data_IF_579887031718
#
_entry.id   IF_579887031718
#
_cell.length_a   1.000
_cell.length_b   1.000
_cell.length_c   1.000
_cell.angle_alpha   90.00
_cell.angle_beta   90.00
_cell.angle_gamma   90.00
#
_symmetry.space_group_name_H-M   'P 1'
#
loop_
_entity.id
_entity.type
_entity.pdbx_description
1 polymer ?
#
# COMPACT_ATOMS: atom_id res chain seq x y z
N UNK A 1 -33.98 14.92 48.26
CA UNK A 1 -33.94 14.74 46.54
C UNK A 1 -32.90 14.56 46.42
N UNK A 2 -32.69 13.09 45.83
CA UNK A 2 -31.43 12.88 45.57
C UNK A 2 -30.35 12.87 44.36
N UNK A 3 -29.20 13.48 44.82
CA UNK A 3 -28.10 13.62 43.30
C UNK A 3 -27.39 12.43 43.23
N UNK A 4 -27.62 11.84 41.99
CA UNK A 4 -27.04 10.64 41.19
C UNK A 4 -26.34 11.08 40.78
N UNK A 5 -24.75 10.69 40.79
CA UNK A 5 -23.20 11.05 39.73
C UNK A 5 -23.51 10.37 38.36
N UNK A 6 -23.54 11.26 37.45
CA UNK A 6 -23.46 10.48 35.72
C UNK A 6 -22.19 9.68 35.61
N UNK A 7 -22.11 8.71 35.26
CA UNK A 7 -21.09 8.04 35.45
C UNK A 7 -19.93 8.81 34.00
N UNK A 8 -19.08 8.63 34.19
CA UNK A 8 -17.91 9.07 33.64
C UNK A 8 -17.42 8.42 32.09
N UNK A 9 -18.56 8.59 31.02
CA UNK A 9 -18.82 7.30 29.83
C UNK A 9 -16.82 7.54 29.61
N UNK A 10 -15.98 6.14 30.21
CA UNK A 10 -14.80 5.79 29.74
C UNK A 10 -15.06 5.95 27.89
N UNK A 11 -14.03 6.94 27.46
CA UNK A 11 -13.65 6.70 26.05
C UNK A 11 -13.23 5.40 25.20
N UNK A 12 -13.61 4.85 24.36
CA UNK A 12 -13.57 3.65 23.58
C UNK A 12 -12.05 4.13 22.96
N UNK A 13 -10.74 3.12 23.73
CA UNK A 13 -9.71 3.29 23.06
C UNK A 13 -9.78 3.21 21.70
N UNK A 14 -9.33 4.09 20.99
CA UNK A 14 -8.82 3.43 19.56
C UNK A 14 -7.83 2.95 19.43
N UNK A 15 -7.96 2.16 18.33
CA UNK A 15 -7.51 0.69 18.29
C UNK A 15 -6.01 1.16 17.68
N UNK A 16 -4.78 0.97 18.14
CA UNK A 16 -3.41 1.68 17.50
C UNK A 16 -3.63 1.45 15.75
N UNK A 17 -3.19 2.85 15.49
CA UNK A 17 -3.15 2.89 13.84
C UNK A 17 -2.35 2.65 13.04
N UNK A 18 -2.53 1.27 12.59
CA UNK A 18 -1.05 0.48 12.62
C UNK A 18 -0.23 2.18 11.29
N UNK A 19 1.16 1.88 11.83
CA UNK A 19 2.18 2.95 12.15
C UNK A 19 2.42 2.77 10.13
N UNK A 20 2.11 3.62 9.83
CA UNK A 20 2.16 3.60 8.06
C UNK A 20 4.24 3.49 7.97
N UNK A 21 4.62 2.76 7.46
CA UNK A 21 5.80 2.48 7.48
C UNK A 21 6.42 3.02 6.30
N UNK A 22 7.24 3.99 6.45
CA UNK A 22 8.12 4.84 5.19
C UNK A 22 9.77 3.54 5.06
N UNK A 23 9.94 3.18 4.10
CA UNK A 23 11.37 2.87 3.58
C UNK A 23 11.76 2.68 2.39
N UNK A 24 12.80 4.19 2.24
CA UNK A 24 13.31 4.14 0.92
C UNK A 24 14.16 2.88 0.33
N UNK A 25 14.89 1.83 0.97
CA UNK A 25 15.45 1.00 0.81
C UNK A 25 14.58 -0.09 0.25
N UNK A 26 12.64 -0.16 0.81
CA UNK A 26 11.95 -1.14 0.14
C UNK A 26 11.40 -0.33 -1.50
N UNK A 27 11.24 1.34 -1.06
CA UNK A 27 11.02 1.17 -2.04
C UNK A 27 12.18 1.26 -3.64
N UNK A 28 13.16 1.39 -3.40
CA UNK A 28 14.61 1.04 -4.20
C UNK A 28 14.51 -0.20 -4.64
N UNK A 29 14.17 -1.12 -3.78
CA UNK A 29 13.78 -2.62 -4.29
C UNK A 29 12.76 -3.02 -4.91
N UNK A 30 11.75 -2.01 -4.53
CA UNK A 30 10.45 -2.57 -5.60
C UNK A 30 10.73 -1.98 -6.62
N UNK A 31 11.39 -1.02 -6.94
CA UNK A 31 11.71 0.24 -8.17
C UNK A 31 12.50 -1.18 -9.26
N UNK A 32 13.22 -1.96 -8.31
CA UNK A 32 14.48 -2.48 -9.21
C UNK A 32 13.32 -4.26 -9.78
N UNK A 33 12.62 -4.33 -9.64
CA UNK A 33 12.01 -5.28 -9.88
C UNK A 33 10.91 -5.24 -11.29
N UNK A 34 10.80 -5.91 -12.20
CA UNK A 34 9.94 -6.36 -13.39
C UNK A 34 8.95 -6.05 -12.64
N UNK A 35 7.96 -5.54 -14.16
CA UNK A 35 6.56 -5.19 -13.70
C UNK A 35 5.52 -6.08 -13.35
N UNK A 36 4.70 -6.02 -12.28
CA UNK A 36 3.67 -6.81 -12.09
C UNK A 36 2.92 -7.41 -13.05
N UNK A 37 2.50 -6.75 -14.28
CA UNK A 37 1.48 -7.19 -15.39
C UNK A 37 2.31 -8.43 -15.97
N UNK A 38 2.43 -9.98 -15.87
CA UNK A 38 2.86 -10.82 -16.46
C UNK A 38 3.26 -11.35 -17.77
N UNK A 39 2.54 -10.07 -19.05
CA UNK A 39 2.65 -10.38 -20.57
C UNK A 39 3.73 -8.74 -20.24
N UNK A 40 4.24 -8.04 -19.48
CA UNK A 40 5.09 -6.66 -19.54
C UNK A 40 6.37 -7.26 -19.60
N UNK A 41 7.25 -6.88 -20.45
CA UNK A 41 8.91 -6.84 -20.60
C UNK A 41 9.43 -5.42 -20.08
N UNK A 42 8.38 -4.47 -19.96
CA UNK A 42 9.24 -3.12 -20.03
C UNK A 42 10.10 -2.72 -18.81
N UNK A 43 11.65 -2.15 -18.86
CA UNK A 43 12.16 -2.11 -17.63
C UNK A 43 12.35 -0.49 -17.30
N UNK A 44 11.22 0.80 -17.64
CA UNK A 44 11.01 1.38 -16.97
C UNK A 44 10.23 1.49 -16.12
N UNK A 45 10.61 0.72 -14.44
CA UNK A 45 9.88 0.71 -13.67
C UNK A 45 9.74 1.37 -12.47
N UNK A 46 8.38 2.11 -12.54
CA UNK A 46 8.06 2.60 -10.95
C UNK A 46 7.74 2.03 -9.73
N UNK A 47 7.39 2.81 -9.02
CA UNK A 47 6.86 2.18 -7.66
C UNK A 47 5.05 2.98 -7.90
N UNK A 48 4.51 1.97 -7.61
CA UNK A 48 2.49 2.19 -7.44
C UNK A 48 2.40 1.88 -6.09
N UNK A 49 1.46 2.43 -5.22
CA UNK A 49 1.11 2.40 -4.20
C UNK A 49 0.02 2.29 -4.29
N UNK A 50 -0.77 1.23 -3.79
CA UNK A 50 -2.26 0.69 -3.58
C UNK A 50 -2.81 1.47 -2.81
N UNK A 51 -3.71 2.14 -3.10
CA UNK A 51 -4.79 3.19 -2.64
C UNK A 51 -6.09 2.13 -1.55
N UNK A 52 -6.12 1.45 -2.54
CA UNK A 52 -7.60 0.09 -1.59
C UNK A 52 -6.67 -0.44 -0.42
N UNK A 53 -5.80 -0.51 -0.21
CA UNK A 53 -5.24 -1.72 0.62
C UNK A 53 -5.44 -1.67 1.54
N UNK A 54 -5.23 0.07 2.46
CA UNK A 54 -5.42 0.94 3.44
C UNK A 54 -6.89 1.42 3.90
N UNK A 55 -7.52 0.83 4.37
CA UNK A 55 -8.44 1.95 5.39
C UNK A 55 -8.40 3.76 4.95
N UNK A 56 -8.69 4.37 4.21
CA UNK A 56 -8.36 5.91 4.00
C UNK A 56 -9.04 6.59 5.56
N UNK A 57 -8.28 6.56 6.14
CA UNK A 57 -8.48 7.98 7.11
C UNK A 57 -8.45 9.63 6.03
N UNK A 58 -9.08 9.97 5.78
CA UNK A 58 -8.66 11.49 5.31
C UNK A 58 -7.88 12.38 5.74
N UNK A 59 -6.51 12.15 4.71
CA UNK A 59 -5.42 13.15 4.72
C UNK A 59 -3.87 12.36 5.08
N UNK A 60 -4.16 10.89 4.84
CA UNK A 60 -3.12 9.68 5.12
C UNK A 60 -2.52 9.33 4.37
N UNK A 61 -1.14 9.40 3.49
CA UNK A 61 -0.52 9.10 2.21
C UNK A 61 -0.59 7.50 2.63
N UNK A 62 -0.70 6.55 1.93
CA UNK A 62 -0.93 5.12 1.74
C UNK A 62 0.85 4.89 2.34
N UNK A 63 0.69 3.68 2.88
CA UNK A 63 2.29 3.04 3.57
C UNK A 63 3.05 2.31 2.73
N UNK A 64 4.30 2.50 2.37
CA UNK A 64 5.40 2.14 1.35
C UNK A 64 5.40 0.41 1.51
N UNK A 65 4.68 -0.06 2.88
CA UNK A 65 4.80 -1.46 2.30
C UNK A 65 2.97 -2.02 1.57
N UNK A 66 2.65 -1.14 0.89
CA UNK A 66 1.12 -1.37 0.19
C UNK A 66 1.85 -0.73 -0.83
N UNK A 67 3.03 -1.44 -1.62
CA UNK A 67 3.43 -0.96 -3.06
C UNK A 67 4.04 -2.08 -4.11
N UNK A 68 4.19 -1.83 -5.40
CA UNK A 68 3.72 -3.02 -6.11
C UNK A 68 4.77 -2.14 -7.81
N UNK A 69 5.52 -3.14 -7.91
CA UNK A 69 6.32 -2.29 -9.32
C UNK A 69 5.58 -2.42 -10.86
N UNK A 70 5.60 -1.29 -11.66
CA UNK A 70 4.86 -0.79 -12.69
C UNK A 70 5.83 -0.03 -13.82
N UNK A 71 5.52 -0.38 -14.46
CA UNK A 71 6.23 0.07 -15.53
C UNK A 71 4.75 1.95 -16.02
N UNK A 72 6.03 2.68 -16.37
CA UNK A 72 5.58 3.91 -16.92
C UNK A 72 4.06 3.97 -17.69
N UNK A 73 4.13 3.00 -18.83
CA UNK A 73 2.75 2.50 -19.23
C UNK A 73 1.78 2.10 -18.86
N UNK A 74 2.01 1.13 -17.77
CA UNK A 74 1.05 0.66 -16.81
C UNK A 74 0.81 1.34 -15.59
N UNK A 75 1.56 2.02 -15.40
CA UNK A 75 1.38 3.26 -14.13
C UNK A 75 0.55 4.49 -14.34
N UNK A 76 1.11 4.68 -15.46
CA UNK A 76 0.49 6.31 -16.11
C UNK A 76 -0.24 6.43 -17.40
N UNK A 77 0.04 5.73 -18.45
CA UNK A 77 0.04 5.24 -19.87
C UNK A 77 -1.44 5.08 -19.90
N UNK A 78 -1.83 4.85 -21.38
CA UNK A 78 -3.18 4.32 -21.82
C UNK A 78 -3.50 3.04 -21.37
N UNK A 79 -3.02 2.12 -21.17
CA UNK A 79 -3.23 1.17 -20.19
C UNK A 79 -3.08 0.95 -19.06
N UNK A 80 -2.92 2.05 -18.18
CA UNK A 80 -2.44 2.59 -17.11
C UNK A 80 -3.37 2.05 -15.76
N UNK A 81 -2.81 2.18 -14.64
CA UNK A 81 -4.17 1.90 -13.60
C UNK A 81 -4.55 3.12 -13.25
N UNK A 82 -3.68 4.38 -13.25
CA UNK A 82 -4.15 5.94 -13.12
C UNK A 82 -5.07 6.34 -14.15
N UNK A 83 -5.09 5.90 -15.58
CA UNK A 83 -5.70 5.96 -16.87
C UNK A 83 -7.25 5.37 -16.29
N UNK A 84 -7.52 4.15 -16.25
CA UNK A 84 -8.74 3.14 -16.07
C UNK A 84 -9.38 3.96 -15.14
N UNK A 85 -8.60 4.90 -13.92
CA UNK A 85 -9.77 5.40 -12.38
C UNK A 85 -9.95 4.27 -11.52
N UNK A 86 -10.24 2.99 -11.59
CA UNK A 86 -10.50 1.95 -10.90
C UNK A 86 -9.31 0.93 -10.73
N UNK A 87 -8.65 1.23 -9.50
CA UNK A 87 -7.70 0.78 -9.63
C UNK A 87 -8.00 -1.11 -9.18
N UNK A 88 -8.80 -1.57 -8.29
CA UNK A 88 -9.44 -2.74 -8.05
C UNK A 88 -9.83 -3.90 -9.67
N UNK A 89 -10.47 -2.94 -9.88
CA UNK A 89 -10.87 -3.47 -11.61
C UNK A 89 -9.79 -3.68 -12.56
N UNK A 90 -8.90 -2.85 -12.45
CA UNK A 90 -7.65 -2.96 -13.27
C UNK A 90 -6.85 -4.22 -13.03
N UNK A 91 -6.41 -4.72 -11.81
CA UNK A 91 -5.61 -5.54 -11.17
C UNK A 91 -6.62 -6.75 -11.57
N UNK A 92 -7.91 -6.92 -11.14
CA UNK A 92 -8.56 -7.77 -11.56
C UNK A 92 -8.60 -8.45 -13.27
N UNK A 93 -9.09 -7.40 -13.87
CA UNK A 93 -9.05 -7.67 -15.30
C UNK A 93 -7.45 -8.14 -15.62
N UNK A 94 -6.52 -8.20 -14.75
CA UNK A 94 -4.82 -8.74 -15.43
C UNK A 94 -4.81 -10.05 -14.79
N UNK A 95 -5.52 -10.19 -13.69
CA UNK A 95 -5.43 -11.51 -12.97
C UNK A 95 -4.47 -11.73 -12.06
N UNK A 96 -4.42 -10.38 -11.50
CA UNK A 96 -3.18 -10.05 -10.28
C UNK A 96 -3.30 -9.75 -8.96
N UNK A 97 -3.51 -10.40 -8.33
CA UNK A 97 -3.72 -9.96 -6.67
C UNK A 97 -2.90 -9.23 -6.07
N UNK A 98 -3.01 -7.49 -6.38
CA UNK A 98 -2.14 -6.74 -5.83
C UNK A 98 -1.60 -6.45 -4.44
N UNK A 99 -2.44 -7.40 -3.75
CA UNK A 99 -2.67 -6.71 -2.39
C UNK A 99 -1.33 -8.05 -1.90
N UNK A 100 -2.22 -9.33 -2.20
CA UNK A 100 -1.14 -10.45 -1.84
C UNK A 100 0.56 -9.96 -2.34
N UNK A 101 0.85 -9.72 -4.08
CA UNK A 101 2.05 -9.28 -4.18
C UNK A 101 2.92 -8.04 -3.73
N UNK A 102 2.09 -7.17 -2.65
CA UNK A 102 2.67 -6.15 -1.92
C UNK A 102 2.80 -6.78 -0.77
N UNK A 103 1.93 -7.60 -0.18
CA UNK A 103 2.40 -8.09 0.79
C UNK A 103 4.09 -8.89 1.01
N UNK A 104 4.38 -9.91 -0.09
CA UNK A 104 4.90 -10.72 -0.42
C UNK A 104 6.33 -9.71 -0.41
N UNK A 105 6.09 -8.84 -1.43
CA UNK A 105 7.26 -7.62 -1.42
C UNK A 105 7.74 -7.29 -0.41
N UNK A 106 6.57 -6.78 0.84
CA UNK A 106 7.45 -6.23 2.13
C UNK A 106 8.04 -7.49 2.32
N UNK A 107 7.25 -8.67 2.95
CA UNK A 107 7.93 -9.89 4.09
C UNK A 107 9.45 -9.76 3.54
N UNK A 108 9.84 -10.17 2.12
CA UNK A 108 11.11 -10.22 1.45
C UNK A 108 11.80 -8.77 1.93
N UNK A 109 11.72 -7.85 1.39
CA UNK A 109 12.06 -6.54 2.47
C UNK A 109 12.57 -6.10 3.91
N UNK A 110 11.43 -6.83 4.64
CA UNK A 110 11.76 -6.84 5.80
C UNK A 110 12.85 -8.47 6.41
N UNK A 111 12.41 -9.80 5.90
CA UNK A 111 13.51 -10.92 5.64
C UNK A 111 14.74 -10.08 5.49
N UNK A 112 15.64 -9.19 4.44
CA UNK A 112 16.76 -8.79 3.68
C UNK A 112 16.49 -7.46 4.49
N UNK A 113 16.27 -7.21 5.59
CA UNK A 113 16.70 -6.19 6.65
C UNK A 113 16.68 -4.50 5.99
N UNK A 114 15.71 -4.51 4.77
CA UNK A 114 15.36 -3.65 3.88
C UNK A 114 14.40 -2.33 4.29
N UNK A 115 13.80 -2.73 5.95
CA UNK A 115 12.87 -1.99 6.49
C UNK A 115 13.28 -1.72 8.22
N UNK A 116 13.14 -0.04 8.51
CA UNK A 116 13.79 -0.07 9.71
C UNK A 116 12.24 0.35 10.03
N UNK A 117 12.34 -0.11 11.51
CA UNK A 117 10.92 0.19 12.00
C UNK A 117 11.34 0.57 13.02
N UNK A 118 11.13 2.39 12.96
CA UNK A 118 11.53 2.65 14.31
C UNK A 118 10.43 2.88 15.35
N UNK A 119 11.41 2.31 16.47
CA UNK A 119 10.60 1.81 17.70
C UNK A 119 9.49 2.89 18.46
#
# INVERSE_FOLDING_TARGET
MECFPLAKTRSRRRAPRQRRVRSCPHLAYVASLPCAVPWCRSCDITVHHLTHAEPKARGLKASDAATVPLCVEHHLGRTGVHHRGDERAWWESIGVDAIALAARLWAASVAAGRVRFNA
#
